data_IF_541780880762
#
_entry.id   IF_541780880762
#
_cell.length_a   1.000
_cell.length_b   1.000
_cell.length_c   1.000
_cell.angle_alpha   90.00
_cell.angle_beta   90.00
_cell.angle_gamma   90.00
#
_symmetry.space_group_name_H-M   'P 1'
#
loop_
_entity.id
_entity.type
_entity.pdbx_description
1 polymer ?
#
# COMPACT_ATOMS: atom_id res chain seq x y z
N UNK A 1 -44.18 -17.39 25.50
CA UNK A 1 -44.80 -15.62 26.15
C UNK A 1 -42.96 -15.79 26.71
N UNK A 2 -42.09 -15.29 27.10
CA UNK A 2 -41.67 -14.37 25.89
C UNK A 2 -40.19 -14.17 25.72
N UNK A 3 -39.39 -13.85 24.93
CA UNK A 3 -37.91 -13.65 24.57
C UNK A 3 -37.30 -12.48 25.51
N UNK A 4 -36.17 -12.55 26.05
CA UNK A 4 -35.32 -12.13 26.03
C UNK A 4 -34.23 -11.83 26.45
N UNK A 5 -33.34 -11.91 25.18
CA UNK A 5 -31.50 -11.80 25.39
C UNK A 5 -31.20 -10.62 25.62
N UNK A 6 -30.12 -10.63 26.26
CA UNK A 6 -29.22 -9.54 26.73
C UNK A 6 -27.79 -10.19 26.42
N UNK A 7 -27.72 -9.42 25.11
CA UNK A 7 -26.76 -9.16 24.76
C UNK A 7 -25.82 -7.72 25.20
N UNK A 8 -24.76 -8.37 26.20
CA UNK A 8 -23.75 -7.63 26.21
C UNK A 8 -22.21 -6.89 25.76
N UNK A 9 -23.04 -5.95 24.98
CA UNK A 9 -21.88 -5.34 23.72
C UNK A 9 -20.74 -4.65 24.63
N UNK A 10 -19.57 -5.19 25.60
CA UNK A 10 -18.74 -4.43 25.93
C UNK A 10 -17.76 -3.78 24.17
N UNK A 11 -18.70 -2.69 24.31
CA UNK A 11 -18.18 -1.74 23.51
C UNK A 11 -16.55 -1.09 24.02
N UNK A 12 -15.51 -1.64 23.53
CA UNK A 12 -14.65 -1.69 23.04
C UNK A 12 -14.56 0.07 22.55
N UNK A 13 -14.23 0.96 23.49
CA UNK A 13 -13.62 2.40 23.17
C UNK A 13 -12.17 2.81 22.76
N UNK A 14 -11.92 2.33 22.15
CA UNK A 14 -10.63 2.34 20.99
C UNK A 14 -10.68 3.70 19.97
N UNK A 15 -10.80 5.03 20.69
CA UNK A 15 -10.10 6.00 20.21
C UNK A 15 -8.21 6.51 20.65
N UNK A 16 -8.10 5.31 20.02
CA UNK A 16 -6.18 4.75 20.08
C UNK A 16 -5.79 6.42 18.94
N UNK A 17 -5.19 7.32 19.01
CA UNK A 17 -4.74 7.84 17.86
C UNK A 17 -3.85 7.53 16.85
N UNK A 18 -3.35 6.18 17.12
CA UNK A 18 -1.97 5.23 16.97
C UNK A 18 -2.86 3.85 15.84
N UNK A 19 -4.04 4.07 15.91
CA UNK A 19 -5.18 3.22 15.31
C UNK A 19 -5.43 3.86 14.04
N UNK A 20 -4.44 4.71 13.15
CA UNK A 20 -4.19 4.87 12.11
C UNK A 20 -4.97 3.63 11.11
N UNK A 21 -6.03 4.49 10.43
CA UNK A 21 -7.26 3.19 9.60
C UNK A 21 -6.18 2.12 8.77
N UNK A 22 -6.06 0.74 9.96
CA UNK A 22 -5.52 -0.44 8.93
C UNK A 22 -5.90 -0.07 7.56
N UNK A 23 -7.32 0.01 6.97
CA UNK A 23 -7.92 0.19 6.21
C UNK A 23 -7.56 1.23 5.14
N UNK A 24 -6.89 2.32 6.21
CA UNK A 24 -6.48 3.52 4.91
C UNK A 24 -4.87 2.81 4.19
N UNK A 25 -4.11 2.39 5.19
CA UNK A 25 -3.01 1.51 4.57
C UNK A 25 -3.35 0.55 3.45
N UNK A 26 -4.38 -0.42 3.23
CA UNK A 26 -4.59 -1.06 2.44
C UNK A 26 -5.11 -0.50 0.89
N UNK A 27 -4.53 0.54 0.45
CA UNK A 27 -5.19 1.75 -0.26
C UNK A 27 -4.18 2.11 -0.38
N UNK A 28 -3.46 2.41 -0.16
CA UNK A 28 -2.14 3.67 -0.13
C UNK A 28 -1.14 3.37 -1.35
N UNK A 29 -1.48 4.31 -2.19
CA UNK A 29 -0.75 4.35 -3.90
C UNK A 29 0.94 3.98 -3.87
N UNK A 30 1.35 3.25 -4.40
CA UNK A 30 2.97 2.84 -4.39
C UNK A 30 3.19 3.14 -5.67
N UNK A 31 4.46 3.88 -5.42
CA UNK A 31 4.98 4.75 -6.47
C UNK A 31 6.90 4.35 -6.21
N UNK A 32 6.84 3.85 -7.77
CA UNK A 32 8.06 4.20 -7.76
C UNK A 32 9.01 5.53 -8.63
N UNK A 33 10.06 5.82 -7.80
CA UNK A 33 10.72 6.72 -8.29
C UNK A 33 11.85 6.47 -10.02
N UNK A 34 11.37 7.26 -10.50
CA UNK A 34 12.16 7.48 -12.24
C UNK A 34 13.15 7.86 -12.03
N UNK A 35 14.73 7.22 -11.88
CA UNK A 35 15.82 7.95 -11.48
C UNK A 35 15.78 9.30 -12.82
N UNK A 36 16.45 10.37 -12.07
CA UNK A 36 16.55 11.61 -13.07
C UNK A 36 17.62 10.96 -13.76
N UNK A 37 16.84 11.84 -15.33
CA UNK A 37 17.31 11.84 -16.79
C UNK A 37 18.54 12.85 -16.48
N UNK A 38 19.69 12.35 -16.48
CA UNK A 38 20.91 13.00 -16.73
C UNK A 38 21.27 14.16 -17.43
N UNK A 39 19.87 14.80 -18.19
CA UNK A 39 19.52 16.12 -19.00
C UNK A 39 19.61 16.98 -18.21
N UNK A 40 19.23 17.07 -16.98
CA UNK A 40 18.64 18.58 -16.04
C UNK A 40 17.21 18.90 -16.48
N UNK A 41 16.28 17.79 -17.15
CA UNK A 41 15.15 18.16 -17.54
C UNK A 41 14.23 17.70 -16.23
N UNK A 42 13.54 18.67 -15.46
CA UNK A 42 12.75 18.84 -14.29
C UNK A 42 12.56 17.03 -13.87
N UNK A 43 12.36 16.75 -12.34
CA UNK A 43 12.60 15.50 -11.71
C UNK A 43 11.34 15.02 -12.23
N UNK A 44 11.37 13.67 -12.96
CA UNK A 44 9.96 12.95 -13.35
C UNK A 44 8.96 12.58 -12.41
N UNK A 45 8.36 12.69 -12.68
CA UNK A 45 7.15 12.96 -11.28
C UNK A 45 6.99 11.58 -11.08
N UNK A 46 7.22 10.68 -10.15
CA UNK A 46 7.15 9.55 -10.35
C UNK A 46 5.51 8.31 -10.25
N UNK A 47 6.01 7.27 -10.97
CA UNK A 47 4.92 6.49 -11.66
C UNK A 47 4.07 5.50 -10.18
N UNK A 48 3.07 5.77 -10.39
CA UNK A 48 2.06 4.76 -8.89
C UNK A 48 2.10 3.61 -10.00
N UNK A 49 2.21 2.36 -9.23
CA UNK A 49 2.05 1.12 -10.01
C UNK A 49 1.02 0.14 -9.27
N UNK A 50 0.44 0.75 -8.43
CA UNK A 50 -1.33 -0.04 -7.80
C UNK A 50 -0.93 0.47 -6.42
N UNK A 51 -1.90 -0.12 -5.81
CA UNK A 51 -2.11 0.13 -4.37
C UNK A 51 -1.46 -0.85 -3.49
N UNK A 52 -1.65 -0.69 -2.02
CA UNK A 52 -0.80 -2.00 -1.11
C UNK A 52 -2.09 -2.66 -0.86
N UNK A 53 -2.28 -4.07 -0.96
CA UNK A 53 -3.60 -4.80 -1.18
C UNK A 53 -3.54 -5.29 0.30
N UNK A 54 -2.78 -6.00 0.62
CA UNK A 54 -2.29 -6.46 1.79
C UNK A 54 -0.63 -6.50 2.46
N UNK A 55 0.14 -7.29 3.56
CA UNK A 55 1.12 -7.20 4.06
C UNK A 55 1.60 -8.96 3.83
N UNK A 56 2.70 -9.31 3.36
CA UNK A 56 2.88 -11.11 3.44
C UNK A 56 4.26 -10.97 3.53
N UNK A 57 4.32 -11.27 5.29
CA UNK A 57 5.60 -11.51 5.78
C UNK A 57 6.28 -10.48 5.90
N UNK A 58 7.48 -10.15 5.21
CA UNK A 58 8.23 -8.92 4.94
C UNK A 58 7.92 -8.45 3.45
N UNK A 59 7.22 -8.52 2.88
CA UNK A 59 6.70 -8.29 1.76
C UNK A 59 5.03 -7.09 1.41
N UNK A 60 4.85 -6.36 0.87
CA UNK A 60 4.26 -5.48 0.49
C UNK A 60 3.28 -6.37 -0.81
N UNK A 61 2.25 -6.32 -0.68
CA UNK A 61 0.96 -7.27 -1.79
C UNK A 61 0.92 -5.84 -2.41
N UNK A 62 0.52 -5.55 -3.94
CA UNK A 62 0.74 -4.40 -4.55
C UNK A 62 0.02 -4.77 -5.53
N UNK A 63 -1.55 -4.21 -6.01
CA UNK A 63 -2.23 -4.69 -7.35
C UNK A 63 -2.85 -3.24 -8.06
N UNK A 64 -2.45 -3.44 -9.21
CA UNK A 64 -2.99 -2.31 -10.13
C UNK A 64 -3.88 -2.75 -10.48
N UNK A 65 -5.21 -1.38 -10.43
CA UNK A 65 -6.57 -1.66 -10.86
C UNK A 65 -7.57 -2.26 -9.74
N UNK A 66 -8.42 -1.65 -9.74
CA UNK A 66 -9.11 -1.38 -8.59
C UNK A 66 -10.68 -2.62 -8.99
N UNK A 67 -10.77 -2.75 -9.98
CA UNK A 67 -11.89 -4.06 -10.42
C UNK A 67 -11.29 -4.97 -11.92
N UNK A 68 -10.08 -4.80 -11.98
CA UNK A 68 -9.33 -6.22 -13.15
C UNK A 68 -8.13 -5.87 -12.38
N UNK A 69 -7.38 -6.82 -11.74
CA UNK A 69 -5.92 -7.62 -11.38
C UNK A 69 -5.52 -7.28 -12.62
N UNK A 70 -4.58 -6.20 -12.82
CA UNK A 70 -4.26 -6.24 -14.32
C UNK A 70 -2.61 -6.43 -14.35
N UNK A 71 -2.32 -5.96 -13.02
CA UNK A 71 -0.53 -6.74 -12.60
C UNK A 71 -0.99 -6.65 -10.87
N UNK A 72 -0.32 -7.74 -10.13
CA UNK A 72 0.23 -7.77 -9.15
C UNK A 72 1.27 -8.05 -8.81
N UNK A 73 1.85 -7.49 -7.99
CA UNK A 73 3.53 -7.39 -7.39
C UNK A 73 3.22 -7.92 -5.71
N UNK A 74 4.94 -8.58 -5.47
CA UNK A 74 5.04 -8.91 -4.09
C UNK A 74 6.47 -8.09 -3.84
N UNK A 75 6.02 -6.86 -2.94
CA UNK A 75 7.48 -5.89 -2.76
C UNK A 75 8.21 -6.22 -1.92
N UNK A 76 9.05 -6.65 -2.03
CA UNK A 76 9.81 -6.72 -0.87
C UNK A 76 10.20 -4.73 0.31
N UNK A 77 9.59 -5.19 1.51
CA UNK A 77 9.61 -3.90 2.72
C UNK A 77 11.22 -3.36 2.57
N UNK A 78 12.33 -4.14 2.35
CA UNK A 78 13.28 -3.68 2.03
C UNK A 78 13.53 -2.41 0.65
N UNK A 79 12.60 -2.71 -0.29
CA UNK A 79 12.94 -1.80 -1.36
C UNK A 79 11.82 -0.61 -0.86
N UNK A 80 11.53 -0.34 0.08
CA UNK A 80 10.67 1.14 0.19
C UNK A 80 11.43 2.05 0.38
N UNK A 81 12.01 2.79 -0.28
CA UNK A 81 12.48 4.16 0.02
C UNK A 81 12.52 5.27 1.63
N UNK A 82 10.82 5.77 1.35
CA UNK A 82 10.38 6.38 2.37
C UNK A 82 8.86 6.26 1.95
N UNK A 83 7.89 6.41 3.06
CA UNK A 83 6.64 6.22 3.69
C UNK A 83 6.21 7.83 4.00
N UNK A 84 5.42 8.20 3.15
CA UNK A 84 4.93 9.45 3.74
C UNK A 84 3.39 9.40 3.32
N UNK A 85 2.63 9.11 4.80
CA UNK A 85 1.49 8.67 5.37
C UNK A 85 0.39 8.75 4.00
N UNK A 86 0.06 9.10 3.01
CA UNK A 86 -0.57 8.78 1.94
C UNK A 86 0.18 8.13 0.74
N UNK A 87 1.05 7.88 0.63
CA UNK A 87 1.82 7.37 -0.18
C UNK A 87 3.24 6.29 0.15
N UNK A 88 3.64 5.13 -0.52
CA UNK A 88 4.80 4.23 -0.28
C UNK A 88 5.84 5.16 -1.74
N UNK A 89 7.12 5.18 -1.15
CA UNK A 89 7.80 5.82 -2.49
C UNK A 89 8.60 3.95 -2.27
N UNK A 90 9.12 3.45 -3.73
CA UNK A 90 10.30 2.55 -3.92
C UNK A 90 11.35 2.73 -4.25
N UNK A 91 12.59 2.54 -3.76
CA UNK A 91 14.01 2.19 -4.79
C UNK A 91 13.53 1.12 -5.81
N UNK A 92 12.98 1.23 -6.75
CA UNK A 92 13.10 0.20 -7.59
C UNK A 92 13.22 0.73 -9.40
N UNK A 93 13.93 1.14 -9.83
CA UNK A 93 13.32 1.26 -11.41
C UNK A 93 12.11 0.45 -12.35
N UNK A 94 11.94 1.20 -13.13
CA UNK A 94 10.70 0.95 -14.14
C UNK A 94 11.25 -0.65 -14.50
N UNK A 95 12.23 -0.81 -14.85
CA UNK A 95 12.91 -1.86 -15.68
C UNK A 95 13.04 -3.21 -14.75
N UNK A 96 12.96 -3.01 -13.75
CA UNK A 96 13.21 -4.08 -12.13
C UNK A 96 11.83 -3.99 -11.85
N UNK A 97 11.03 -3.75 -12.32
CA UNK A 97 9.58 -3.92 -11.16
C UNK A 97 9.36 -5.14 -11.61
N UNK A 98 8.90 -5.78 -13.06
CA UNK A 98 8.57 -6.87 -13.58
C UNK A 98 9.42 -8.01 -12.72
N UNK A 99 10.44 -7.82 -11.79
CA UNK A 99 11.33 -9.15 -11.05
C UNK A 99 10.13 -9.49 -10.05
N UNK A 100 9.38 -8.64 -9.59
CA UNK A 100 8.31 -8.98 -8.00
C UNK A 100 6.68 -9.12 -8.98
N UNK A 101 6.67 -9.27 -10.48
CA UNK A 101 5.34 -9.73 -10.46
C UNK A 101 5.02 -11.21 -10.52
N UNK A 102 3.83 -11.86 -10.63
CA UNK A 102 3.46 -13.02 -10.55
C UNK A 102 1.99 -13.52 -10.98
#
# INVERSE_FOLDING_TARGET
MSDDSTESNEVHNTNDPFKWNYYTFYRIPVIINNIIRNDGKSPIQGREIGKVFAEYKDNLVVIDGENKKEHEYLIPKRKIDRYDEKQIFLNISDDSLKEFEF
#
